data_IF_719712745010
#
_entry.id   IF_719712745010
#
_cell.length_a   1.000
_cell.length_b   1.000
_cell.length_c   1.000
_cell.angle_alpha   90.00
_cell.angle_beta   90.00
_cell.angle_gamma   90.00
#
_symmetry.space_group_name_H-M   'P 1'
#
loop_
_entity.id
_entity.type
_entity.pdbx_description
1 polymer ?
#
# COMPACT_ATOMS: atom_id res chain seq x y z
N UNK A 1 7.65 -23.95 26.05
CA UNK A 1 8.27 -22.83 24.68
C UNK A 1 8.84 -23.18 23.93
N UNK A 2 7.99 -22.59 22.71
CA UNK A 2 8.65 -22.94 21.53
C UNK A 2 7.93 -21.78 20.66
N UNK A 3 8.66 -20.58 20.15
CA UNK A 3 8.03 -19.49 19.11
C UNK A 3 6.56 -18.38 19.01
N UNK A 4 6.42 -18.14 19.61
CA UNK A 4 5.88 -16.49 19.44
C UNK A 4 7.03 -15.80 18.02
N UNK A 5 6.90 -16.79 17.04
CA UNK A 5 7.49 -15.87 15.90
C UNK A 5 6.64 -15.03 15.48
N UNK A 6 6.92 -13.86 15.91
CA UNK A 6 5.96 -12.51 15.74
C UNK A 6 6.10 -12.31 14.10
N UNK A 7 4.67 -12.36 13.47
CA UNK A 7 4.23 -11.89 12.64
C UNK A 7 4.94 -11.28 11.90
N UNK A 8 5.69 -11.74 10.64
CA UNK A 8 6.81 -10.58 9.51
C UNK A 8 6.09 -9.77 8.90
N UNK A 9 4.87 -9.96 8.67
CA UNK A 9 3.83 -8.68 8.34
C UNK A 9 3.43 -8.01 9.18
N UNK A 10 2.65 -6.63 8.34
CA UNK A 10 1.81 -5.73 9.63
C UNK A 10 0.45 -6.15 9.49
N UNK A 11 0.05 -7.39 9.02
CA UNK A 11 -1.36 -7.75 9.23
C UNK A 11 -1.36 -9.31 9.01
N UNK A 12 -2.03 -10.41 9.67
CA UNK A 12 -2.16 -11.62 9.24
C UNK A 12 -3.23 -11.97 8.06
N UNK A 13 -1.33 -12.85 7.40
CA UNK A 13 -1.64 -12.99 5.95
C UNK A 13 -2.28 -14.90 5.73
N UNK A 14 -3.41 -15.19 5.28
CA UNK A 14 -3.60 -16.07 4.53
C UNK A 14 -2.47 -16.97 4.44
N UNK A 15 -2.62 -18.20 4.17
CA UNK A 15 -1.92 -19.15 3.34
C UNK A 15 -1.03 -18.92 2.18
N UNK A 16 -0.12 -19.07 1.67
CA UNK A 16 0.11 -18.85 0.58
C UNK A 16 0.30 -16.99 -0.04
N UNK A 17 0.27 -16.54 0.72
CA UNK A 17 -0.05 -14.64 0.99
C UNK A 17 1.58 -14.18 1.38
N UNK A 18 2.47 -13.38 1.04
CA UNK A 18 2.05 -12.54 -0.64
C UNK A 18 2.28 -13.50 -1.48
N UNK A 19 1.81 -13.37 -2.81
CA UNK A 19 2.19 -14.56 -4.07
C UNK A 19 3.81 -14.91 -4.03
N UNK A 20 4.34 -15.71 -4.77
CA UNK A 20 5.62 -16.07 -4.32
C UNK A 20 6.00 -15.36 -5.99
N UNK A 21 5.31 -14.72 -6.77
CA UNK A 21 5.78 -13.68 -7.68
C UNK A 21 6.08 -11.98 -7.45
N UNK A 22 5.86 -11.78 -6.38
CA UNK A 22 5.66 -10.70 -5.22
C UNK A 22 7.32 -10.46 -5.52
N UNK A 23 8.03 -8.99 -5.60
CA UNK A 23 9.49 -8.75 -5.55
C UNK A 23 9.63 -7.88 -4.58
N UNK A 24 10.81 -8.18 -4.13
CA UNK A 24 11.10 -7.06 -2.97
C UNK A 24 11.52 -5.74 -3.68
N UNK A 25 11.41 -4.12 -3.26
CA UNK A 25 11.79 -3.49 -4.25
C UNK A 25 12.78 -2.85 -3.97
N UNK A 26 13.75 -1.73 -4.11
CA UNK A 26 14.94 -1.90 -4.82
C UNK A 26 14.81 -0.16 -4.76
N UNK A 27 14.45 0.46 -3.88
CA UNK A 27 14.28 1.87 -3.80
C UNK A 27 13.47 2.88 -4.37
N UNK A 28 12.73 2.12 -5.16
CA UNK A 28 12.22 3.03 -6.30
C UNK A 28 11.02 3.71 -5.74
N UNK A 29 10.24 4.69 -6.27
CA UNK A 29 9.64 5.73 -5.37
C UNK A 29 7.81 4.99 -6.10
N UNK A 30 6.85 5.46 -5.16
CA UNK A 30 5.80 4.84 -4.90
C UNK A 30 4.86 6.12 -4.45
N UNK A 31 3.80 6.23 -5.18
CA UNK A 31 2.46 7.32 -4.62
C UNK A 31 1.08 6.42 -3.86
N UNK A 32 1.16 7.04 -2.95
CA UNK A 32 -0.35 7.02 -2.31
C UNK A 32 -0.74 7.96 -2.09
N UNK A 33 -2.60 7.35 -2.07
CA UNK A 33 -3.53 8.12 -1.32
C UNK A 33 -3.74 7.87 0.45
N UNK A 34 -3.90 9.00 0.60
CA UNK A 34 -3.95 9.19 2.27
C UNK A 34 -4.54 10.44 2.45
N UNK A 35 -5.32 10.38 3.98
CA UNK A 35 -6.69 11.22 4.31
C UNK A 35 -6.06 12.65 4.82
N UNK A 36 -4.74 12.68 4.82
CA UNK A 36 -3.93 13.67 6.20
C UNK A 36 -2.38 13.59 5.71
N UNK A 37 -1.71 15.01 6.04
CA UNK A 37 -0.39 14.79 6.02
C UNK A 37 -0.06 15.40 7.40
N UNK A 38 0.91 14.93 8.19
CA UNK A 38 1.67 14.24 7.94
C UNK A 38 0.92 12.34 7.77
N UNK A 39 1.33 11.64 7.25
CA UNK A 39 -0.23 10.07 7.17
C UNK A 39 -0.09 9.83 8.94
N UNK A 40 -0.96 8.62 9.02
CA UNK A 40 -1.69 7.73 10.09
C UNK A 40 -1.55 6.78 9.77
N UNK A 41 -0.65 6.10 10.69
CA UNK A 41 -1.29 4.26 10.65
C UNK A 41 -2.42 3.40 10.02
N UNK A 42 -3.53 4.64 10.17
CA UNK A 42 -4.47 4.03 9.35
C UNK A 42 -4.26 3.89 7.75
N UNK A 43 -3.89 4.88 7.28
CA UNK A 43 -3.15 5.43 6.04
C UNK A 43 -2.51 3.83 5.78
N UNK A 44 -1.89 3.38 6.41
CA UNK A 44 -1.18 2.63 5.62
C UNK A 44 -2.21 0.99 6.36
N UNK A 45 -3.39 0.74 7.11
CA UNK A 45 -4.12 -0.44 6.95
C UNK A 45 -4.61 -0.84 5.39
N UNK A 46 -4.94 -2.18 5.30
CA UNK A 46 -4.98 -2.91 4.09
C UNK A 46 -6.46 -2.22 4.41
N UNK A 47 -7.11 -2.98 2.63
CA UNK A 47 -8.32 -2.85 2.41
C UNK A 47 -9.36 -3.64 3.06
N UNK A 48 -8.90 -4.69 3.43
CA UNK A 48 -9.52 -6.22 4.65
C UNK A 48 -9.41 -4.96 6.44
N UNK A 49 -8.53 -4.65 6.24
CA UNK A 49 -8.58 -4.22 7.81
C UNK A 49 -9.80 -2.61 7.93
N UNK A 50 -9.90 -1.97 7.05
CA UNK A 50 -10.28 -0.79 6.80
C UNK A 50 -11.94 -0.77 6.42
N UNK A 51 -12.17 -1.88 5.31
CA UNK A 51 -13.64 -2.09 4.68
C UNK A 51 -14.18 -3.18 5.04
N UNK A 52 -13.54 -4.20 6.27
CA UNK A 52 -13.52 -5.75 5.94
C UNK A 52 -13.21 -7.20 4.86
N UNK A 53 -13.29 -8.05 4.63
CA UNK A 53 -13.36 -8.77 3.73
C UNK A 53 -14.68 -9.05 3.03
N UNK A 54 -14.75 -9.18 1.82
CA UNK A 54 -15.49 -9.47 0.47
C UNK A 54 -15.18 -10.26 -0.38
N UNK A 55 -15.38 -11.56 -1.10
CA UNK A 55 -14.75 -12.58 -1.16
C UNK A 55 -15.14 -11.95 -2.73
N UNK A 56 -15.84 -11.62 -2.90
CA UNK A 56 -16.87 -11.38 -4.31
C UNK A 56 -16.21 -10.48 -5.19
N UNK A 57 -14.96 -9.41 -4.76
CA UNK A 57 -14.66 -8.07 -5.15
C UNK A 57 -12.91 -8.65 -5.51
N UNK A 58 -12.39 -9.62 -4.51
CA UNK A 58 -10.65 -9.62 -4.12
C UNK A 58 -10.62 -11.11 -3.73
N UNK A 59 -9.39 -11.41 -4.27
CA UNK A 59 -8.44 -12.64 -3.13
C UNK A 59 -8.55 -11.94 -1.80
N UNK A 60 -8.26 -12.71 -0.56
CA UNK A 60 -8.23 -12.19 0.30
C UNK A 60 -6.35 -11.91 0.51
N UNK A 61 -5.77 -12.53 0.22
CA UNK A 61 -4.12 -11.93 -0.01
C UNK A 61 -4.27 -10.56 -0.52
N UNK A 62 -4.68 -10.01 -1.46
CA UNK A 62 -4.95 -9.10 -2.46
C UNK A 62 -5.42 -7.95 -1.06
N UNK A 63 -6.97 -7.79 -0.96
CA UNK A 63 -7.55 -7.54 0.61
C UNK A 63 -6.52 -7.24 1.48
N UNK A 64 -5.32 -8.12 1.94
CA UNK A 64 -4.34 -7.63 2.81
C UNK A 64 -3.45 -6.92 2.52
N UNK A 65 -3.44 -6.91 1.20
CA UNK A 65 -2.38 -5.68 0.47
C UNK A 65 -2.39 -3.64 0.91
N UNK A 66 -1.38 -3.01 0.53
CA UNK A 66 -1.55 -1.48 0.31
C UNK A 66 -1.65 -1.22 -0.89
N UNK A 67 -3.00 -0.72 -1.80
CA UNK A 67 -2.75 0.18 -2.77
C UNK A 67 -1.82 1.18 -3.43
N UNK A 68 -0.91 0.83 -4.09
CA UNK A 68 0.20 2.23 -3.97
C UNK A 68 0.21 2.15 -5.89
N UNK A 69 0.95 3.38 -6.29
CA UNK A 69 1.09 3.35 -8.12
C UNK A 69 2.91 3.82 -8.16
N UNK A 70 2.99 3.25 -9.08
CA UNK A 70 4.32 4.31 -9.81
C UNK A 70 4.49 5.21 -10.64
N UNK A 71 3.40 5.85 -10.27
CA UNK A 71 2.52 6.52 -11.31
C UNK A 71 1.38 8.08 -10.54
N UNK A 72 2.32 8.85 -10.41
CA UNK A 72 1.65 9.91 -9.49
C UNK A 72 0.67 10.79 -10.50
N UNK A 73 1.08 10.88 -12.04
CA UNK A 73 -0.23 11.64 -13.01
C UNK A 73 -1.56 10.56 -13.46
N UNK A 74 -1.30 9.16 -13.56
CA UNK A 74 -2.56 8.19 -13.28
C UNK A 74 -2.80 8.13 -11.97
N UNK A 75 -2.42 8.03 -10.69
CA UNK A 75 -2.83 8.22 -9.87
C UNK A 75 -4.26 9.55 -9.41
N UNK A 76 -3.58 10.51 -10.24
CA UNK A 76 -4.36 12.10 -9.63
C UNK A 76 -5.76 12.07 -10.81
N UNK A 77 -5.53 11.07 -11.15
CA UNK A 77 -7.39 10.59 -11.95
C UNK A 77 -7.97 10.49 -11.18
N UNK A 78 -7.73 9.99 -10.23
CA UNK A 78 -8.40 9.59 -9.27
C UNK A 78 -9.22 10.33 -8.43
N UNK A 79 -8.46 11.12 -8.42
CA UNK A 79 -9.42 12.62 -7.63
C UNK A 79 -10.89 13.23 -8.31
N UNK A 80 -10.82 12.76 -9.52
CA UNK A 80 -12.15 12.97 -10.29
C UNK A 80 -13.17 12.27 -9.60
N UNK A 81 -13.17 11.40 -8.91
CA UNK A 81 -14.11 10.21 -8.00
C UNK A 81 -14.51 10.62 -6.71
N UNK A 82 -15.66 10.80 -6.54
CA UNK A 82 -16.22 11.36 -4.87
C UNK A 82 -15.64 10.84 -4.38
N UNK A 83 -14.96 9.42 -3.79
CA UNK A 83 -14.70 9.13 -2.79
C UNK A 83 -12.95 9.44 -2.58
N UNK A 84 -12.43 9.55 -3.53
CA UNK A 84 -11.16 10.30 -3.62
C UNK A 84 -10.72 11.63 -3.55
N UNK A 85 -11.58 12.38 -3.55
CA UNK A 85 -11.74 14.07 -4.06
C UNK A 85 -10.89 14.77 -2.88
N UNK A 86 -11.35 14.57 -1.74
CA UNK A 86 -10.77 14.94 -0.48
C UNK A 86 -9.42 14.15 0.08
N UNK A 87 -8.76 13.30 -0.84
CA UNK A 87 -7.34 12.34 -0.12
C UNK A 87 -6.25 13.25 -0.85
N UNK A 88 -4.58 13.04 0.02
CA UNK A 88 -4.30 13.78 -0.19
C UNK A 88 -2.72 12.76 -1.04
N UNK A 89 -2.16 13.01 -2.11
CA UNK A 89 -1.15 12.17 -2.42
C UNK A 89 0.40 12.52 -2.12
N UNK A 90 1.26 11.40 -1.45
CA UNK A 90 2.46 10.93 -0.87
C UNK A 90 3.11 10.59 -1.80
N UNK A 91 4.30 10.50 -1.53
CA UNK A 91 5.31 9.54 -2.12
C UNK A 91 5.94 8.94 -1.17
N UNK A 92 6.46 8.04 -1.29
CA UNK A 92 7.77 7.10 -0.34
C UNK A 92 8.63 6.45 -1.24
N UNK A 93 9.67 6.55 -1.02
CA UNK A 93 11.05 5.98 -2.09
C UNK A 93 10.65 4.05 -0.74
N UNK A 94 10.38 3.04 -1.37
CA UNK A 94 10.94 1.86 -0.58
C UNK A 94 11.95 0.83 -0.56
N UNK A 95 12.22 1.04 0.37
CA UNK A 95 13.52 0.20 0.54
C UNK A 95 13.05 -1.14 0.91
N UNK A 96 14.11 -2.19 0.52
CA UNK A 96 13.85 -3.56 1.13
C UNK A 96 12.94 -4.17 2.48
N UNK A 97 13.73 -3.33 3.25
CA UNK A 97 12.60 -3.72 4.41
C UNK A 97 11.35 -3.21 4.33
N UNK A 98 10.74 -2.19 3.25
CA UNK A 98 9.31 -2.20 3.50
C UNK A 98 8.34 -3.25 3.22
N UNK A 99 9.00 -4.77 3.02
CA UNK A 99 8.13 -5.75 2.34
C UNK A 99 8.08 -5.85 0.72
N UNK A 100 6.89 -6.60 0.48
CA UNK A 100 7.08 -6.95 -0.93
C UNK A 100 5.70 -6.26 -2.00
N UNK A 101 5.82 -6.15 -3.25
CA UNK A 101 5.20 -5.43 -4.13
C UNK A 101 4.51 -7.03 -5.02
N UNK A 102 3.39 -6.82 -5.41
CA UNK A 102 2.94 -7.32 -6.65
C UNK A 102 1.99 -6.29 -7.73
N UNK A 103 2.06 -6.14 -9.07
CA UNK A 103 1.38 -5.28 -10.23
C UNK A 103 0.62 -5.92 -10.18
N UNK A 104 -0.30 -5.44 -10.10
CA UNK A 104 -2.21 -5.66 -9.69
C UNK A 104 -2.85 -4.41 -10.47
N UNK A 105 -3.90 -4.93 -10.69
CA UNK A 105 -5.69 -3.85 -11.23
C UNK A 105 -4.76 -2.88 -12.58
N UNK A 106 -4.05 -3.22 -13.25
CA UNK A 106 -3.28 -2.10 -13.85
C UNK A 106 -2.02 -2.06 -14.28
N UNK A 107 -1.22 -1.05 -15.48
CA UNK A 107 0.08 -1.21 -15.46
C UNK A 107 1.02 -0.69 -14.31
N UNK A 108 -0.08 0.06 -13.70
CA UNK A 108 0.77 1.46 -12.76
C UNK A 108 -0.05 1.02 -10.82
N UNK A 109 -0.34 0.25 -10.96
CA UNK A 109 -1.26 -0.42 -9.61
C UNK A 109 -0.47 -1.35 -9.34
N UNK A 110 0.30 -1.33 -7.64
CA UNK A 110 0.66 -2.31 -7.26
C UNK A 110 0.05 -2.93 -5.47
N UNK A 111 -0.08 -3.80 -5.62
CA UNK A 111 -0.48 -4.31 -4.19
C UNK A 111 1.02 -4.96 -3.23
N UNK A 112 0.86 -3.78 -1.89
CA UNK A 112 2.07 -4.04 -1.33
C UNK A 112 1.40 -4.64 -0.43
N UNK A 113 2.76 -5.43 0.62
CA UNK A 113 2.06 -6.32 1.80
C UNK A 113 3.74 -5.46 2.63
N UNK A 114 3.07 -4.81 3.59
CA UNK A 114 3.94 -4.19 4.16
C UNK A 114 4.53 -5.26 5.32
N UNK A 115 5.77 -4.87 5.79
CA UNK A 115 6.93 -6.02 6.50
C UNK A 115 6.26 -4.97 7.96
N UNK A 116 6.07 -6.06 9.28
CA UNK A 116 5.91 -5.60 10.80
C UNK A 116 6.59 -4.54 11.14
N UNK A 117 7.81 -4.70 10.68
CA UNK A 117 8.74 -3.80 11.45
C UNK A 117 9.31 -2.87 10.79
N UNK A 118 8.43 -2.23 9.68
CA UNK A 118 8.51 -1.07 9.15
C UNK A 118 7.72 0.19 9.02
N UNK A 119 8.09 1.04 9.21
CA UNK A 119 7.04 2.23 9.36
C UNK A 119 7.21 2.92 8.31
N UNK A 120 6.21 3.37 7.54
CA UNK A 120 6.20 3.82 5.95
C UNK A 120 6.25 5.61 6.71
N UNK A 121 5.64 6.20 7.76
CA UNK A 121 5.43 7.18 7.97
C UNK A 121 6.81 8.41 8.06
N UNK A 122 7.76 8.32 8.29
CA UNK A 122 9.05 8.89 8.17
C UNK A 122 9.23 9.23 6.56
N UNK A 123 9.11 8.22 5.52
CA UNK A 123 9.50 8.30 4.71
C UNK A 123 8.51 8.95 3.31
N UNK A 124 7.24 9.77 4.30
CA UNK A 124 6.18 10.04 3.19
C UNK A 124 6.89 11.30 2.80
N UNK A 125 6.57 12.37 1.51
CA UNK A 125 6.58 13.53 1.14
C UNK A 125 5.72 13.36 0.64
N UNK A 126 4.89 14.70 0.60
CA UNK A 126 3.64 15.47 0.31
C UNK A 126 4.56 15.71 -1.05
N UNK A 127 3.51 15.55 -2.26
CA UNK A 127 3.67 15.93 -3.76
C UNK A 127 2.35 17.10 -3.83
N UNK A 128 3.33 18.31 -4.12
CA UNK A 128 2.45 19.74 -4.41
C UNK A 128 2.07 19.42 -5.95
N UNK A 129 1.01 18.82 -6.35
CA UNK A 129 0.39 18.23 -7.42
C UNK A 129 0.21 19.93 -8.02
N UNK A 130 1.46 20.14 -9.19
CA UNK A 130 0.93 21.60 -10.06
C UNK A 130 -0.17 21.23 -10.86
N UNK A 131 -1.03 22.07 -10.70
CA UNK A 131 -2.55 21.75 -11.66
C UNK A 131 -1.75 22.63 -12.66
N UNK A 132 -1.68 22.73 -14.17
CA UNK A 132 -1.01 23.27 -15.44
C UNK A 132 -2.42 23.51 -16.17
#
# INVERSE_FOLDING_TARGET
MTQDEGNIWAEQLPNDCPPKEAFIPQYETYYRLVSYYPPSDRDFYSYKKTHGYKPSKESECIARSLSISDNSKKLSKLFGIPYFRNKIMICLKLSPESGVLLKTRGPHHFSWWLAAAYNPIPDCKLIELFIE
#
